data_IF_213272969483
#
_entry.id   IF_213272969483
#
_cell.length_a   1.000
_cell.length_b   1.000
_cell.length_c   1.000
_cell.angle_alpha   90.00
_cell.angle_beta   90.00
_cell.angle_gamma   90.00
#
_symmetry.space_group_name_H-M   'P 1'
#
loop_
_entity.id
_entity.type
_entity.pdbx_description
1 polymer ?
#
# COMPACT_ATOMS: atom_id res chain seq x y z
N UNK A 1 -10.44 -5.41 21.85
CA UNK A 1 -12.52 -4.99 21.09
C UNK A 1 -12.25 -4.26 19.70
N UNK A 2 -11.10 -3.62 19.94
CA UNK A 2 -11.20 -2.22 18.16
C UNK A 2 -10.61 -2.91 17.28
N UNK A 3 -9.75 -4.16 17.31
CA UNK A 3 -9.10 -4.99 16.34
C UNK A 3 -10.08 -5.96 15.75
N UNK A 4 -11.40 -6.22 16.61
CA UNK A 4 -12.46 -6.82 16.17
C UNK A 4 -13.38 -6.31 15.20
N UNK A 5 -13.88 -5.39 15.31
CA UNK A 5 -14.65 -4.20 14.51
C UNK A 5 -13.57 -3.57 13.10
N UNK A 6 -12.58 -3.67 13.48
CA UNK A 6 -11.76 -3.91 12.10
C UNK A 6 -11.79 -4.96 11.71
N UNK A 7 -11.57 -5.83 11.60
CA UNK A 7 -11.51 -7.38 10.81
C UNK A 7 -13.01 -7.34 10.39
N UNK A 8 -13.97 -6.72 11.41
CA UNK A 8 -15.29 -6.86 10.76
C UNK A 8 -15.70 -6.26 9.50
N UNK A 9 -15.04 -5.12 9.53
CA UNK A 9 -15.20 -4.02 8.55
C UNK A 9 -14.51 -4.33 7.22
N UNK A 10 -13.43 -5.01 7.09
CA UNK A 10 -12.49 -5.64 6.04
C UNK A 10 -13.47 -6.95 5.40
N UNK A 11 -13.67 -7.76 6.48
CA UNK A 11 -14.85 -8.32 5.90
C UNK A 11 -15.94 -8.07 5.49
N UNK A 12 -16.86 -6.98 5.74
CA UNK A 12 -17.70 -6.40 5.03
C UNK A 12 -17.52 -6.08 3.79
N UNK A 13 -16.14 -5.38 3.49
CA UNK A 13 -15.94 -4.56 2.20
C UNK A 13 -15.48 -5.53 1.28
N UNK A 14 -14.67 -6.83 1.36
CA UNK A 14 -14.15 -7.67 1.07
C UNK A 14 -14.97 -9.04 0.30
N UNK A 15 -15.82 -9.28 1.59
CA UNK A 15 -16.85 -10.42 1.31
C UNK A 15 -16.07 -11.45 1.91
N UNK A 16 -14.96 -11.68 2.53
CA UNK A 16 -13.82 -13.04 2.98
C UNK A 16 -13.48 -12.48 4.12
N UNK A 17 -13.84 -13.80 5.23
CA UNK A 17 -13.30 -13.28 6.38
C UNK A 17 -11.95 -12.86 6.90
N UNK A 18 -11.64 -12.31 8.12
CA UNK A 18 -10.20 -11.27 8.46
C UNK A 18 -10.02 -11.63 9.89
N UNK A 19 -8.98 -12.39 9.53
CA UNK A 19 -8.44 -12.37 11.46
C UNK A 19 -8.02 -11.43 12.18
N UNK A 20 -8.43 -10.79 13.26
CA UNK A 20 -7.99 -9.93 14.29
C UNK A 20 -6.62 -10.25 14.64
N UNK A 21 -6.22 -11.65 14.49
CA UNK A 21 -5.11 -11.32 15.08
C UNK A 21 -3.89 -11.02 13.66
N UNK A 22 -4.08 -10.95 12.81
CA UNK A 22 -3.39 -10.13 11.26
C UNK A 22 -4.12 -8.67 11.43
N UNK A 23 -4.12 -8.07 12.73
CA UNK A 23 -4.49 -6.79 12.33
C UNK A 23 -4.05 -5.71 13.42
N UNK A 24 -2.51 -5.34 13.33
CA UNK A 24 -2.05 -4.15 13.90
C UNK A 24 -2.15 -2.79 14.07
N UNK A 25 -2.33 -1.98 15.16
CA UNK A 25 -2.44 -1.17 15.22
C UNK A 25 -1.26 0.12 15.04
N UNK A 26 -1.10 1.43 14.12
CA UNK A 26 0.07 1.74 14.51
C UNK A 26 -0.20 3.38 14.50
N UNK A 27 0.78 4.53 14.51
CA UNK A 27 0.44 5.72 15.07
C UNK A 27 0.61 6.36 13.48
N UNK A 28 -0.71 5.76 12.67
CA UNK A 28 -1.09 6.43 11.31
C UNK A 28 0.16 5.50 9.93
N UNK A 29 -0.82 5.65 8.56
CA UNK A 29 0.45 5.66 7.73
C UNK A 29 1.44 5.05 8.05
N UNK A 30 2.58 6.14 8.04
CA UNK A 30 3.68 5.99 7.81
C UNK A 30 4.67 5.51 8.99
N UNK A 31 3.91 5.19 9.98
CA UNK A 31 4.50 4.31 11.04
C UNK A 31 4.64 2.88 11.14
N UNK A 32 3.04 2.58 10.60
CA UNK A 32 3.39 0.75 9.92
C UNK A 32 4.18 0.68 8.89
N UNK A 33 4.34 1.47 7.55
CA UNK A 33 5.10 1.29 6.53
C UNK A 33 6.69 1.32 7.02
N UNK A 34 6.91 2.45 7.50
CA UNK A 34 8.40 2.10 7.96
C UNK A 34 8.66 0.65 8.63
N UNK A 35 7.47 0.24 9.89
CA UNK A 35 7.99 -1.12 10.53
C UNK A 35 8.48 -2.21 9.75
N UNK A 36 6.95 -2.32 8.53
CA UNK A 36 7.49 -3.24 7.77
C UNK A 36 8.65 -3.54 6.85
N UNK A 37 8.60 -1.99 6.40
CA UNK A 37 10.19 -1.87 5.40
C UNK A 37 11.47 -2.10 6.53
N UNK A 38 11.41 -1.93 7.74
CA UNK A 38 12.64 -2.02 8.35
C UNK A 38 12.58 -3.76 9.08
N UNK A 39 11.36 -4.29 9.05
CA UNK A 39 11.22 -6.56 9.06
C UNK A 39 11.93 -6.81 7.77
N UNK A 40 11.72 -5.66 6.42
CA UNK A 40 12.32 -6.52 5.49
C UNK A 40 13.71 -6.56 4.97
N UNK A 41 14.45 -5.45 5.96
CA UNK A 41 15.96 -5.11 5.77
C UNK A 41 16.99 -6.55 6.15
N UNK A 42 17.48 -6.63 5.11
CA UNK A 42 19.08 -7.96 5.13
C UNK A 42 19.97 -7.32 5.63
N UNK A 43 21.07 -7.30 6.39
CA UNK A 43 22.00 -6.81 7.20
C UNK A 43 23.40 -7.07 5.97
N UNK A 44 22.85 -7.70 4.71
CA UNK A 44 24.18 -7.53 3.77
C UNK A 44 24.66 -6.72 3.17
N UNK A 45 25.62 -6.05 3.08
CA UNK A 45 26.47 -4.96 3.14
C UNK A 45 26.53 -4.79 1.06
N UNK A 46 26.78 -5.90 0.81
CA UNK A 46 27.07 -6.09 -0.20
C UNK A 46 25.99 -6.61 -1.13
N UNK A 47 24.79 -6.97 -0.84
CA UNK A 47 23.65 -6.83 -1.77
C UNK A 47 22.56 -6.31 -0.87
N UNK A 48 22.24 -5.25 -0.40
CA UNK A 48 21.03 -4.61 0.60
C UNK A 48 19.76 -5.33 -0.18
N UNK A 49 19.05 -5.32 0.61
CA UNK A 49 17.72 -5.26 0.23
C UNK A 49 17.23 -3.93 -0.27
N UNK A 50 16.60 -4.71 -1.81
CA UNK A 50 15.70 -3.73 -2.86
C UNK A 50 14.04 -4.02 -2.29
N UNK A 51 14.06 -2.54 -2.71
CA UNK A 51 11.73 -2.26 -2.40
C UNK A 51 11.43 -1.07 -3.69
N UNK A 52 10.61 -2.23 -4.55
CA UNK A 52 10.43 -1.59 -5.63
C UNK A 52 9.15 -0.62 -5.37
N UNK A 53 9.14 0.67 -5.86
CA UNK A 53 8.47 2.15 -5.47
C UNK A 53 8.13 2.89 -6.80
N UNK A 54 6.54 2.71 -7.21
CA UNK A 54 5.83 3.66 -8.29
C UNK A 54 6.85 5.10 -8.29
N UNK A 55 7.03 5.23 -9.77
CA UNK A 55 7.22 6.83 -10.24
C UNK A 55 6.03 7.28 -11.25
N UNK A 56 5.63 8.41 -10.64
CA UNK A 56 5.69 9.11 -9.26
C UNK A 56 5.23 8.83 -8.03
N UNK A 57 5.42 9.06 -6.98
CA UNK A 57 5.23 8.76 -5.62
C UNK A 57 5.36 9.97 -4.19
N UNK A 58 4.89 9.81 -3.47
CA UNK A 58 5.07 10.52 -2.57
C UNK A 58 6.10 10.31 -1.45
N UNK A 59 6.94 11.22 -0.94
CA UNK A 59 8.22 11.05 -0.46
C UNK A 59 8.55 10.19 0.99
N UNK A 60 7.54 9.73 1.56
CA UNK A 60 7.80 8.61 2.37
C UNK A 60 8.63 7.29 2.40
N UNK A 61 8.38 7.18 0.92
CA UNK A 61 8.89 5.78 0.66
C UNK A 61 10.68 6.16 0.31
N UNK A 62 10.69 6.86 -0.46
CA UNK A 62 12.37 6.93 -0.64
C UNK A 62 13.17 7.52 0.43
N UNK A 63 12.00 8.30 1.02
CA UNK A 63 12.78 8.83 2.74
C UNK A 63 13.74 7.62 3.55
N UNK A 64 12.65 6.59 3.77
CA UNK A 64 12.71 5.43 4.50
C UNK A 64 13.34 4.09 3.86
N UNK A 65 13.65 4.08 2.66
CA UNK A 65 14.50 3.58 2.09
C UNK A 65 15.87 4.05 2.23
N UNK A 66 16.04 5.24 2.20
CA UNK A 66 17.48 5.38 1.91
C UNK A 66 17.82 5.66 3.84
N UNK A 67 16.68 5.76 4.73
CA UNK A 67 16.96 5.79 6.17
C UNK A 67 17.45 4.53 6.37
N UNK A 68 16.86 3.35 5.73
CA UNK A 68 17.53 2.35 6.40
C UNK A 68 18.61 1.30 5.46
N UNK A 69 19.00 2.14 4.43
CA UNK A 69 20.24 1.80 3.57
C UNK A 69 19.69 0.62 2.67
N UNK A 70 18.10 0.50 2.39
CA UNK A 70 17.57 0.14 1.40
C UNK A 70 17.84 0.50 -0.25
N UNK A 71 18.05 -0.86 -1.26
CA UNK A 71 18.11 -0.06 -2.42
C UNK A 71 16.57 0.54 -3.18
N UNK A 72 16.42 1.84 -3.66
CA UNK A 72 15.24 1.90 -4.45
C UNK A 72 15.20 1.62 -5.81
N UNK A 73 14.15 0.57 -5.87
CA UNK A 73 14.10 0.24 -7.10
C UNK A 73 12.67 0.91 -7.76
N UNK A 74 13.18 1.72 -8.81
CA UNK A 74 12.07 2.52 -9.33
C UNK A 74 11.05 1.77 -10.38
N UNK A 75 10.00 2.01 -10.91
CA UNK A 75 9.07 1.85 -11.61
C UNK A 75 8.06 2.50 -12.10
N UNK A 76 8.00 2.68 -13.34
CA UNK A 76 7.21 3.99 -13.42
C UNK A 76 6.21 3.34 -14.01
N UNK A 77 4.89 4.25 -13.50
CA UNK A 77 3.39 4.02 -13.85
C UNK A 77 3.36 4.91 -15.48
N UNK A 78 2.68 4.15 -16.06
CA UNK A 78 1.92 4.29 -17.47
C UNK A 78 1.25 5.78 -17.87
N UNK A 79 1.64 6.96 -17.97
CA UNK A 79 0.64 8.16 -18.12
C UNK A 79 -0.13 7.97 -19.01
N UNK A 80 0.40 7.65 -20.10
CA UNK A 80 -0.57 7.62 -21.63
C UNK A 80 -1.94 6.15 -20.97
N UNK A 81 -1.73 5.66 -20.24
CA UNK A 81 -2.76 4.77 -19.88
C UNK A 81 -3.58 4.87 -18.54
N UNK A 82 -3.60 5.95 -18.06
CA UNK A 82 -4.08 6.50 -16.52
C UNK A 82 -3.49 6.12 -15.48
N UNK A 83 -2.04 6.17 -15.75
CA UNK A 83 -1.26 5.63 -14.20
C UNK A 83 -1.34 4.22 -14.01
N UNK A 84 -1.62 3.45 -14.71
CA UNK A 84 -1.56 2.18 -14.66
C UNK A 84 -0.19 1.15 -14.44
N UNK A 85 0.06 0.11 -13.75
CA UNK A 85 1.41 -0.51 -13.25
C UNK A 85 0.74 -1.64 -14.96
N UNK A 86 1.75 -1.16 -15.31
CA UNK A 86 2.29 -2.06 -16.41
C UNK A 86 3.79 -3.69 -15.92
N UNK A 87 3.15 -4.78 -16.42
CA UNK A 87 3.53 -5.90 -15.93
C UNK A 87 5.25 -5.97 -16.38
N UNK A 88 5.47 -5.67 -17.96
CA UNK A 88 6.87 -5.41 -18.53
C UNK A 88 7.53 -4.15 -18.04
N UNK A 89 7.38 -3.12 -17.37
CA UNK A 89 7.85 -2.61 -16.62
C UNK A 89 8.58 -2.93 -15.29
N UNK A 90 7.67 -3.53 -14.40
CA UNK A 90 7.90 -4.28 -13.27
C UNK A 90 8.84 -5.38 -13.33
N UNK A 91 9.02 -6.13 -14.81
CA UNK A 91 9.78 -6.85 -14.96
C UNK A 91 11.65 -6.38 -15.48
N UNK A 92 11.43 -5.47 -15.88
CA UNK A 92 12.34 -4.56 -16.57
C UNK A 92 13.13 -3.83 -15.06
N UNK A 93 12.02 -3.25 -14.29
CA UNK A 93 13.01 -2.86 -13.15
C UNK A 93 13.27 -3.54 -12.10
N UNK A 94 12.99 -4.57 -12.01
CA UNK A 94 13.36 -5.99 -11.44
C UNK A 94 14.37 -6.65 -11.85
N UNK A 95 14.58 -6.96 -12.90
CA UNK A 95 16.00 -7.38 -13.70
C UNK A 95 17.35 -6.62 -13.72
N UNK A 96 17.05 -5.09 -13.86
CA UNK A 96 17.64 -4.21 -13.67
C UNK A 96 18.61 -3.99 -12.24
N UNK A 97 17.94 -4.49 -11.63
CA UNK A 97 18.37 -4.20 -9.86
C UNK A 97 19.42 -5.36 -9.39
N UNK A 98 18.62 -6.83 -10.26
CA UNK A 98 19.02 -7.99 -9.61
C UNK A 98 20.68 -7.95 -8.86
N UNK A 99 21.64 -7.17 -9.68
CA UNK A 99 22.99 -7.00 -9.48
C UNK A 99 23.39 -5.86 -8.13
N UNK A 100 22.78 -5.31 -8.23
CA UNK A 100 22.49 -4.01 -6.93
C UNK A 100 21.93 -4.52 -5.57
N UNK A 101 21.03 -5.33 -5.26
CA UNK A 101 20.12 -5.15 -4.86
C UNK A 101 19.78 -6.41 -4.72
N UNK A 102 18.93 -7.22 -3.62
CA UNK A 102 18.37 -8.41 -3.52
C UNK A 102 16.90 -7.64 -3.11
N UNK A 103 16.23 -7.71 -4.37
CA UNK A 103 14.78 -7.29 -3.99
C UNK A 103 14.05 -7.95 -3.18
N UNK A 104 13.03 -7.53 -2.15
CA UNK A 104 12.41 -8.23 -1.63
C UNK A 104 11.01 -7.98 -1.18
N UNK A 105 10.67 -6.86 -2.11
CA UNK A 105 9.21 -6.48 -1.55
C UNK A 105 8.88 -5.14 -2.54
N UNK A 106 7.02 -4.73 -3.00
CA UNK A 106 6.76 -3.96 -4.14
C UNK A 106 6.28 -3.03 -3.12
N UNK A 107 5.99 -1.40 -3.22
CA UNK A 107 5.17 -0.83 -2.73
C UNK A 107 4.00 -1.03 -4.26
N UNK A 108 2.59 -0.68 -4.13
CA UNK A 108 1.74 -0.67 -4.85
C UNK A 108 1.34 0.70 -3.79
N UNK A 109 0.75 2.04 -4.31
CA UNK A 109 -0.24 2.93 -3.95
C UNK A 109 -1.74 3.10 -4.91
N UNK A 110 -2.77 2.58 -4.22
CA UNK A 110 -3.98 2.46 -4.65
C UNK A 110 -5.16 2.62 -3.91
N UNK A 111 -5.77 4.13 -4.12
CA UNK A 111 -5.88 5.37 -4.85
C UNK A 111 -4.41 5.62 -4.90
N UNK A 112 -3.82 6.14 -5.88
CA UNK A 112 -2.46 6.72 -5.89
C UNK A 112 -2.71 7.82 -5.55
N UNK A 113 -0.97 8.33 -5.40
CA UNK A 113 -0.98 9.71 -4.94
C UNK A 113 0.84 9.89 -5.62
N UNK A 114 1.01 11.05 -5.79
CA UNK A 114 -0.04 11.77 -6.25
C UNK A 114 -1.46 12.21 -7.73
N UNK A 115 -1.29 10.43 -8.56
CA UNK A 115 -1.76 10.23 -9.53
C UNK A 115 -3.29 10.05 -9.52
N UNK A 116 -3.53 10.12 -8.36
CA UNK A 116 -5.21 9.82 -8.36
C UNK A 116 -6.22 8.24 -8.99
N UNK A 117 -5.27 7.59 -9.95
CA UNK A 117 -5.88 6.69 -10.34
C UNK A 117 -6.39 5.47 -9.23
N UNK A 118 -7.32 5.14 -9.84
CA UNK A 118 -7.60 3.60 -8.98
C UNK A 118 -7.62 2.59 -10.22
N UNK A 119 -7.18 0.90 -9.61
CA UNK A 119 -6.54 0.19 -10.23
C UNK A 119 -7.64 -0.96 -10.31
N UNK A 120 -7.74 -1.16 -11.67
CA UNK A 120 -8.50 -2.39 -12.03
C UNK A 120 -8.94 -3.39 -10.88
N UNK A 121 -9.57 -4.52 -10.95
CA UNK A 121 -9.41 -5.86 -9.95
C UNK A 121 -8.42 -6.66 -10.63
N UNK A 122 -8.02 -6.96 -12.13
CA UNK A 122 -7.53 -7.51 -13.24
C UNK A 122 -5.72 -6.88 -13.20
N UNK A 123 -5.52 -5.55 -13.01
CA UNK A 123 -4.24 -4.68 -12.91
C UNK A 123 -4.00 -5.40 -11.74
N UNK A 124 -4.59 -5.70 -10.39
CA UNK A 124 -4.33 -5.80 -9.01
C UNK A 124 -3.84 -7.30 -8.72
N UNK A 125 -4.70 -8.24 -9.78
CA UNK A 125 -4.35 -9.54 -9.59
C UNK A 125 -2.93 -9.98 -10.75
N UNK A 126 -2.64 -9.33 -11.68
CA UNK A 126 -1.22 -9.05 -12.62
C UNK A 126 -0.28 -9.13 -11.46
N UNK A 127 -0.69 -7.92 -10.58
CA UNK A 127 0.75 -7.37 -10.04
C UNK A 127 0.51 -8.61 -9.02
N UNK A 128 0.01 -9.34 -8.30
CA UNK A 128 -0.56 -10.51 -7.09
C UNK A 128 0.56 -11.32 -7.69
N UNK A 129 0.41 -11.96 -9.15
CA UNK A 129 0.93 -13.23 -9.90
C UNK A 129 2.28 -12.69 -10.20
N UNK A 130 2.58 -11.68 -10.22
CA UNK A 130 4.36 -10.63 -10.70
C UNK A 130 5.21 -11.29 -9.21
N UNK A 131 4.54 -10.43 -8.24
CA UNK A 131 5.03 -10.69 -6.97
C UNK A 131 5.35 -12.03 -6.60
N UNK A 132 4.15 -13.01 -6.78
CA UNK A 132 4.04 -14.41 -5.95
C UNK A 132 5.65 -15.12 -7.01
N UNK A 133 5.57 -14.76 -8.52
CA UNK A 133 6.63 -15.52 -9.49
C UNK A 133 7.71 -15.03 -8.68
N UNK A 134 7.92 -13.63 -8.71
CA UNK A 134 9.42 -13.21 -7.87
C UNK A 134 9.85 -13.07 -6.61
N UNK A 135 8.51 -13.85 -5.74
CA UNK A 135 8.70 -14.06 -4.10
C UNK A 135 8.86 -12.57 -3.52
N UNK A 136 7.95 -11.48 -3.47
CA UNK A 136 8.24 -10.40 -3.58
C UNK A 136 7.39 -10.11 -2.56
N UNK A 137 7.40 -9.72 -0.99
CA UNK A 137 6.35 -8.99 -0.57
C UNK A 137 5.09 -7.53 -1.06
N UNK A 138 4.24 -7.67 -0.87
CA UNK A 138 3.77 -6.37 -1.57
C UNK A 138 3.19 -5.43 -0.79
N UNK A 139 3.10 -4.23 -0.46
CA UNK A 139 3.09 -3.17 0.55
C UNK A 139 1.52 -2.45 -0.33
N UNK A 140 0.55 -2.76 0.26
CA UNK A 140 -0.75 -2.17 -0.67
C UNK A 140 -0.88 -0.76 0.28
N UNK A 141 -0.67 0.25 -0.21
CA UNK A 141 -1.10 1.09 0.38
C UNK A 141 -2.60 1.77 0.07
N UNK A 142 -3.48 1.75 0.73
CA UNK A 142 -5.03 2.07 0.23
C UNK A 142 -5.58 2.79 1.41
N UNK A 143 -4.31 3.77 1.67
CA UNK A 143 -5.14 5.04 2.53
C UNK A 143 -6.40 5.84 2.35
N UNK A 144 -6.54 5.78 0.50
CA UNK A 144 -7.56 6.57 -0.06
C UNK A 144 -8.46 5.91 -0.99
N UNK A 145 -9.00 4.24 0.51
CA UNK A 145 -9.81 3.55 -0.39
C UNK A 145 -11.13 3.85 -0.59
N UNK A 146 -11.69 5.05 0.29
CA UNK A 146 -12.98 5.52 0.18
C UNK A 146 -13.08 6.66 -0.22
N UNK A 147 -11.89 7.40 -1.15
CA UNK A 147 -11.60 8.50 -2.10
C UNK A 147 -11.78 8.25 -3.37
N UNK A 148 -12.56 7.79 -4.25
CA UNK A 148 -12.78 6.92 -5.32
C UNK A 148 -14.25 8.05 -5.86
N UNK A 149 -13.87 8.47 -6.65
CA UNK A 149 -15.05 9.93 -7.57
C UNK A 149 -15.16 9.73 -8.79
N UNK A 150 -14.05 8.75 -9.60
CA UNK A 150 -14.94 8.53 -11.38
C UNK A 150 -16.07 8.12 -11.53
N UNK A 151 -16.61 8.72 -11.92
CA UNK A 151 -17.86 7.80 -12.14
C UNK A 151 -17.54 5.86 -12.76
N UNK A 152 -17.99 5.33 -12.51
CA UNK A 152 -17.89 3.63 -12.72
C UNK A 152 -16.75 3.20 -12.29
N UNK A 153 -15.43 3.69 -11.42
CA UNK A 153 -14.52 3.53 -10.60
C UNK A 153 -15.06 2.77 -9.46
N UNK A 154 -14.30 1.46 -8.76
CA UNK A 154 -14.43 1.18 -8.28
C UNK A 154 -13.22 0.70 -7.02
N UNK A 155 -12.83 1.17 -6.16
CA UNK A 155 -12.22 0.31 -5.30
C UNK A 155 -12.03 -0.88 -5.07
N UNK A 156 -10.95 -1.92 -5.68
CA UNK A 156 -10.77 -3.11 -5.24
C UNK A 156 -9.53 -3.28 -4.39
N UNK A 157 -9.64 -3.82 -2.98
CA UNK A 157 -8.82 -4.56 -2.30
C UNK A 157 -8.08 -5.63 -2.57
N UNK A 158 -5.81 -5.27 -2.59
CA UNK A 158 -5.50 -5.88 -2.62
C UNK A 158 -5.60 -7.82 -2.04
N UNK A 159 -6.18 -8.15 -0.59
CA UNK A 159 -6.48 -9.10 0.01
C UNK A 159 -8.30 -9.36 -0.90
N UNK A 160 -9.26 -8.51 -1.17
CA UNK A 160 -9.78 -9.64 -2.02
C UNK A 160 -9.57 -9.78 -3.17
N UNK A 161 -8.59 -9.17 -4.18
CA UNK A 161 -8.02 -9.66 -5.11
C UNK A 161 -7.27 -10.84 -4.97
N UNK A 162 -6.23 -11.00 -4.03
CA UNK A 162 -5.97 -12.15 -2.95
C UNK A 162 -6.69 -13.51 -3.59
N UNK A 163 -7.94 -13.10 -2.30
CA UNK A 163 -8.91 -14.54 -2.22
C UNK A 163 -9.52 -14.69 -3.45
N UNK A 164 -10.21 -13.74 -4.38
CA UNK A 164 -10.40 -13.85 -5.34
C UNK A 164 -9.87 -14.93 -6.28
N UNK A 165 -8.26 -14.81 -6.60
CA UNK A 165 -7.09 -15.71 -7.13
C UNK A 165 -7.48 -17.17 -6.49
N UNK A 166 -7.79 -17.53 -5.51
CA UNK A 166 -7.44 -18.80 -4.64
C UNK A 166 -6.09 -19.13 -4.92
N UNK A 167 -6.34 -20.83 -4.27
CA UNK A 167 -5.06 -21.12 -4.58
C UNK A 167 -4.05 -21.13 -5.98
N UNK A 168 -3.03 -20.95 -5.89
CA UNK A 168 -1.86 -21.16 -4.89
C UNK A 168 -1.90 -19.89 -3.57
N UNK A 169 -2.63 -18.32 -4.66
CA UNK A 169 -2.33 -17.60 -3.80
C UNK A 169 -3.20 -17.15 -1.95
N UNK A 170 -4.28 -17.51 -2.35
CA UNK A 170 -4.83 -17.04 -0.86
C UNK A 170 -4.25 -18.07 0.41
N UNK A 171 -2.94 -19.05 -0.01
CA UNK A 171 -2.86 -19.82 1.00
C UNK A 171 -1.45 -19.47 1.20
N UNK A 172 -0.56 -18.42 0.44
CA UNK A 172 0.47 -18.55 1.31
C UNK A 172 0.84 -17.36 1.90
N UNK A 173 1.31 -17.36 2.99
CA UNK A 173 1.83 -16.05 4.15
C UNK A 173 2.75 -15.38 3.29
N UNK A 174 2.48 -15.12 2.11
CA UNK A 174 2.83 -13.89 1.44
C UNK A 174 2.73 -12.42 2.62
N UNK A 175 3.23 -11.39 3.04
CA UNK A 175 2.85 -10.37 4.02
C UNK A 175 1.97 -9.61 3.22
N UNK A 176 0.80 -10.19 2.26
CA UNK A 176 -0.24 -9.42 2.09
C UNK A 176 -1.00 -9.65 3.41
N UNK A 177 -0.93 -10.64 4.54
CA UNK A 177 -1.29 -10.61 5.68
C UNK A 177 -0.82 -9.79 6.65
N UNK A 178 0.10 -8.96 6.01
CA UNK A 178 0.37 -7.42 7.11
C UNK A 178 -0.16 -6.37 5.97
N UNK A 179 -1.44 -6.34 6.08
CA UNK A 179 -2.08 -5.27 5.37
C UNK A 179 -2.20 -4.34 6.65
N UNK A 180 -1.14 -3.10 6.73
CA UNK A 180 -1.09 -1.87 7.25
C UNK A 180 -2.57 -1.00 6.89
N UNK A 181 -3.67 -1.57 7.52
CA UNK A 181 -4.69 -0.77 7.81
C UNK A 181 -4.64 0.87 8.62
N UNK A 182 -3.67 1.38 7.58
CA UNK A 182 -3.68 3.02 8.87
C UNK A 182 -5.12 3.49 8.10
N UNK A 183 -5.87 3.34 9.05
CA UNK A 183 -6.88 4.86 9.38
C UNK A 183 -5.83 5.99 9.36
N UNK A 184 -5.44 6.65 8.88
CA UNK A 184 -5.93 8.47 8.67
C UNK A 184 -7.08 8.60 9.77
N UNK A 185 -6.98 8.41 11.25
CA UNK A 185 -7.81 9.27 11.83
C UNK A 185 -7.34 10.71 11.88
N UNK A 186 -7.12 11.14 11.10
CA UNK A 186 -6.67 12.62 10.50
C UNK A 186 -7.98 13.70 9.90
N UNK A 187 -8.73 12.68 9.16
CA UNK A 187 -10.21 13.23 9.05
C UNK A 187 -11.29 13.07 10.12
N UNK A 188 -11.01 12.23 10.37
CA UNK A 188 -12.56 12.41 11.08
C UNK A 188 -12.79 13.45 12.67
N UNK A 189 -11.61 14.39 12.65
CA UNK A 189 -11.46 15.05 13.91
C UNK A 189 -12.58 16.56 13.09
N UNK A 190 -12.38 16.98 12.00
CA UNK A 190 -13.36 18.14 11.96
C UNK A 190 -14.43 17.67 11.19
N UNK A 191 -15.42 16.32 11.06
CA UNK A 191 -16.87 16.17 10.82
C UNK A 191 -17.23 15.64 12.26
N UNK A 192 -17.10 15.69 13.41
CA UNK A 192 -17.82 15.17 14.69
C UNK A 192 -17.34 16.47 15.97
N UNK A 193 -16.97 17.96 15.43
CA UNK A 193 -17.20 19.04 16.19
C UNK A 193 -18.85 19.13 16.54
N UNK A 194 -19.07 19.41 17.57
CA UNK A 194 -20.53 20.27 17.59
C UNK A 194 -20.15 21.45 16.98
N UNK A 195 -21.56 21.95 16.44
CA UNK A 195 -21.43 23.60 15.35
C UNK A 195 -21.08 24.57 16.73
N UNK A 196 -21.05 24.37 17.88
CA UNK A 196 -20.48 25.64 18.94
C UNK A 196 -19.08 26.02 18.88
N UNK A 197 -18.49 25.09 18.18
CA UNK A 197 -16.70 25.19 17.82
C UNK A 197 -16.52 26.06 16.47
N UNK A 198 -17.52 25.80 16.26
CA UNK A 198 -16.54 27.11 14.80
C UNK A 198 -16.40 28.35 14.90
N UNK A 199 -17.03 29.24 16.13
CA UNK A 199 -16.40 29.95 16.26
C UNK A 199 -14.98 31.37 16.89
N UNK A 200 -14.35 29.78 16.94
CA UNK A 200 -13.06 30.03 17.41
C UNK A 200 -11.82 30.24 16.22
N UNK A 201 -12.14 30.16 14.95
CA UNK A 201 -11.06 30.05 14.01
C UNK A 201 -10.97 31.59 13.60
N UNK A 202 -11.97 32.83 13.77
CA UNK A 202 -11.51 34.29 13.51
C UNK A 202 -11.17 34.92 14.36
N UNK A 203 -9.80 34.24 14.89
CA UNK A 203 -8.75 34.87 16.01
C UNK A 203 -7.54 34.87 15.49
N UNK A 204 -7.08 34.25 14.21
CA UNK A 204 -6.02 34.21 13.93
C UNK A 204 -5.32 35.03 12.52
N UNK A 205 -5.74 36.22 12.01
CA UNK A 205 -5.43 37.14 11.06
C UNK A 205 -5.25 37.86 12.52
N UNK A 206 -4.15 38.19 13.02
CA UNK A 206 -4.32 39.98 13.72
C UNK A 206 -2.42 40.24 14.56
#
# INVERSE_FOLDING_TARGET
>A
MFIIYIANYIQQRDGYPSDPNNIYLCNGASDGIKTIIKLLMNHNPKKPSGIMIPVPHIPLYSATLSEYGAHQIDYYLDEDNNWTLNIDELERALNESKDRSAPCGIVIINPGNPTGQVLSSENIKNVIRFAHKHQLFILADEVYQENVYLPGSKFFSFKQALMDLGAPYNHMEMGIEYLIFCFSISIFVFSYLPASFHSASKGWHG
#
